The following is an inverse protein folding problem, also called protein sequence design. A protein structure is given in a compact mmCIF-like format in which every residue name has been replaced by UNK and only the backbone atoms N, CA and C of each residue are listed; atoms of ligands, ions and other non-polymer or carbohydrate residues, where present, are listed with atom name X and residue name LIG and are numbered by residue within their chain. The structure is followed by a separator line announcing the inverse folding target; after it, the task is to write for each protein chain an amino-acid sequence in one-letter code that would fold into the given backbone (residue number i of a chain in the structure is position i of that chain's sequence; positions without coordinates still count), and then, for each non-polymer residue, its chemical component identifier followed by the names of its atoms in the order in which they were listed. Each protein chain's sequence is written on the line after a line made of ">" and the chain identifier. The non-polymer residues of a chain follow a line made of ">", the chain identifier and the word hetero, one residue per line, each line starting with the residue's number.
data_IF_209414310631
#
_entry.id   IF_209414310631
#
_cell.length_a   1.000
_cell.length_b   1.000
_cell.length_c   1.000
_cell.angle_alpha   90.00
_cell.angle_beta   90.00
_cell.angle_gamma   90.00
#
_symmetry.space_group_name_H-M   'P 1'
#
loop_
_entity.id
_entity.type
_entity.pdbx_description
1 polymer ?
#
# COMPACT_ATOMS: atom_id res chain seq x y z
N UNK A 1 -22.10 1.35 -8.10
CA UNK A 1 -21.98 0.57 -9.36
C UNK A 1 -20.44 0.28 -9.95
N UNK A 2 -20.77 -1.37 -9.67
CA UNK A 2 -19.19 -2.01 -9.76
C UNK A 2 -18.93 -1.38 -11.20
N UNK A 3 -17.39 -1.15 -11.12
CA UNK A 3 -16.45 -1.07 -11.86
C UNK A 3 -15.78 -2.07 -12.16
N UNK A 4 -16.54 -3.18 -13.46
CA UNK A 4 -16.69 -4.10 -14.11
C UNK A 4 -15.29 -3.62 -14.66
N UNK A 5 -14.28 -3.75 -14.21
CA UNK A 5 -12.67 -3.33 -15.14
C UNK A 5 -12.63 -4.52 -16.15
N UNK A 6 -13.76 -4.26 -17.63
CA UNK A 6 -13.63 -4.95 -18.89
C UNK A 6 -12.08 -5.05 -19.37
N UNK A 7 -11.87 -6.17 -19.28
CA UNK A 7 -10.24 -7.15 -19.81
C UNK A 7 -9.61 -6.14 -20.90
N UNK A 8 -8.93 -5.80 -20.93
CA UNK A 8 -8.69 -5.63 -22.23
C UNK A 8 -8.32 -6.62 -23.81
N UNK A 9 -9.18 -6.00 -24.93
CA UNK A 9 -9.14 -7.14 -25.85
C UNK A 9 -7.80 -6.50 -26.62
N UNK A 10 -6.49 -7.66 -26.16
CA UNK A 10 -5.42 -7.30 -26.43
C UNK A 10 -5.31 -8.19 -28.10
N UNK A 11 -4.61 -8.15 -28.92
CA UNK A 11 -3.93 -8.44 -29.69
C UNK A 11 -3.13 -9.65 -29.67
N UNK A 12 -3.03 -10.98 -30.16
CA UNK A 12 -2.86 -11.86 -29.96
C UNK A 12 -1.03 -11.78 -30.05
N UNK A 13 -0.54 -12.18 -29.12
CA UNK A 13 0.77 -12.71 -28.74
C UNK A 13 1.29 -11.38 -28.17
N UNK A 14 0.52 -10.01 -27.68
CA UNK A 14 1.23 -9.38 -27.69
C UNK A 14 1.11 -8.60 -26.00
N UNK A 15 0.66 -9.57 -25.07
CA UNK A 15 0.93 -10.02 -23.86
C UNK A 15 1.62 -10.84 -23.58
N UNK A 16 2.29 -11.96 -24.48
CA UNK A 16 3.02 -12.46 -24.11
C UNK A 16 4.66 -11.96 -24.53
N UNK A 17 4.45 -11.18 -25.60
CA UNK A 17 5.66 -10.24 -25.09
C UNK A 17 5.98 -9.19 -24.36
N UNK A 18 4.56 -8.78 -23.73
CA UNK A 18 4.71 -7.51 -22.95
C UNK A 18 5.17 -8.69 -21.54
N UNK A 19 5.17 -9.90 -21.00
CA UNK A 19 5.64 -10.40 -20.61
C UNK A 19 6.33 -11.29 -20.31
N UNK A 20 7.28 -11.50 -21.46
CA UNK A 20 8.98 -11.52 -21.67
C UNK A 20 9.87 -10.32 -21.77
N UNK A 21 8.86 -9.59 -21.81
CA UNK A 21 9.75 -7.77 -21.59
C UNK A 21 9.82 -7.80 -19.96
N UNK A 22 9.07 -7.89 -19.18
CA UNK A 22 8.23 -7.97 -17.96
C UNK A 22 9.43 -8.76 -17.15
N UNK A 23 9.51 -10.23 -17.18
CA UNK A 23 10.91 -11.29 -17.49
C UNK A 23 12.35 -10.25 -16.88
N UNK A 24 12.76 -9.33 -17.91
CA UNK A 24 13.84 -8.76 -18.52
C UNK A 24 13.66 -7.79 -17.46
N UNK A 25 12.45 -6.85 -17.08
CA UNK A 25 12.62 -5.83 -16.10
C UNK A 25 12.95 -5.89 -14.83
N UNK A 26 11.88 -7.29 -14.55
CA UNK A 26 12.22 -7.98 -12.82
C UNK A 26 13.47 -8.17 -12.76
N UNK A 27 14.38 -8.46 -14.05
CA UNK A 27 15.73 -8.88 -13.35
C UNK A 27 17.01 -7.76 -13.33
N UNK A 28 16.52 -6.57 -14.08
CA UNK A 28 17.18 -5.08 -13.77
C UNK A 28 16.47 -4.72 -12.44
N UNK A 29 15.35 -4.63 -12.34
CA UNK A 29 15.03 -3.91 -10.62
C UNK A 29 15.80 -5.35 -9.42
N UNK A 30 16.00 -6.20 -9.93
CA UNK A 30 16.59 -7.26 -8.82
C UNK A 30 17.66 -6.76 -8.53
N UNK A 31 18.77 -6.28 -9.52
CA UNK A 31 20.10 -6.24 -9.81
C UNK A 31 20.06 -4.89 -9.16
N UNK A 32 19.38 -3.55 -8.95
CA UNK A 32 19.05 -2.13 -8.88
C UNK A 32 18.69 -2.53 -6.83
N UNK A 33 18.02 -3.59 -6.70
CA UNK A 33 18.08 -4.44 -4.90
C UNK A 33 19.44 -4.49 -4.58
N UNK A 34 19.83 -4.98 -5.34
CA UNK A 34 21.10 -5.79 -4.58
C UNK A 34 21.90 -4.11 -4.73
N UNK A 35 22.50 -3.50 -5.86
CA UNK A 35 22.74 -2.24 -5.71
C UNK A 35 22.81 -1.65 -3.98
N UNK A 36 21.04 -1.01 -4.16
CA UNK A 36 20.53 -0.21 -2.50
C UNK A 36 21.15 -1.46 -1.24
N UNK A 37 20.95 -2.41 -1.26
CA UNK A 37 21.81 -3.45 -0.31
C UNK A 37 23.35 -2.73 0.03
N UNK A 38 23.95 -2.80 -0.52
CA UNK A 38 25.51 -2.47 -1.05
C UNK A 38 25.83 -0.65 -0.29
N UNK A 39 24.82 -0.09 -0.81
CA UNK A 39 24.95 1.53 -0.70
C UNK A 39 23.14 2.06 -1.08
N UNK A 40 22.48 2.24 0.03
CA UNK A 40 21.02 2.82 0.03
C UNK A 40 20.91 4.42 -0.92
N UNK A 41 22.22 5.12 -0.13
CA UNK A 41 22.68 6.20 -1.14
C UNK A 41 22.91 6.84 -2.30
N UNK A 42 23.10 5.18 -3.05
CA UNK A 42 23.08 5.09 -4.94
C UNK A 42 22.63 5.80 -5.58
N UNK A 43 22.59 7.02 -5.71
CA UNK A 43 21.30 8.36 -6.52
C UNK A 43 21.45 7.55 -7.76
N UNK A 44 22.29 6.77 -7.99
CA UNK A 44 21.96 6.07 -9.94
C UNK A 44 21.36 4.64 -9.63
N UNK A 45 21.40 4.01 -8.65
CA UNK A 45 20.63 2.72 -8.19
C UNK A 45 19.00 3.96 -8.24
N UNK A 46 18.96 5.07 -7.71
CA UNK A 46 17.31 5.26 -7.45
C UNK A 46 16.90 6.01 -8.27
N UNK A 47 17.57 6.27 -9.43
CA UNK A 47 16.86 6.99 -10.28
C UNK A 47 16.91 5.82 -11.68
N UNK A 48 16.94 5.08 -11.22
CA UNK A 48 17.31 3.56 -12.15
C UNK A 48 15.66 2.74 -11.74
N UNK A 49 16.01 2.79 -10.55
CA UNK A 49 14.96 2.32 -9.69
C UNK A 49 13.01 3.45 -10.11
N UNK A 50 13.28 4.59 -9.89
CA UNK A 50 12.02 5.51 -10.43
C UNK A 50 11.82 5.23 -11.75
N UNK A 51 12.69 5.34 -13.06
CA UNK A 51 12.54 4.92 -14.13
C UNK A 51 11.60 3.55 -14.60
N UNK A 52 12.52 2.44 -13.94
CA UNK A 52 11.83 1.53 -14.48
C UNK A 52 10.21 1.13 -13.37
N UNK A 53 9.98 1.89 -12.60
CA UNK A 53 8.83 1.92 -12.13
C UNK A 53 7.98 2.59 -12.68
N UNK A 54 8.32 3.51 -12.99
CA UNK A 54 7.42 4.49 -14.14
C UNK A 54 7.29 4.17 -15.43
N UNK A 55 8.16 3.48 -16.29
CA UNK A 55 7.66 2.05 -17.31
C UNK A 55 6.56 1.54 -16.77
N UNK A 56 6.79 0.61 -15.78
CA UNK A 56 5.45 -0.67 -15.79
C UNK A 56 4.49 0.19 -14.88
N UNK A 57 4.27 1.44 -13.91
CA UNK A 57 3.28 2.05 -14.26
C UNK A 57 2.56 2.73 -15.23
N UNK A 58 3.26 3.08 -16.12
CA UNK A 58 2.76 3.49 -17.27
C UNK A 58 2.18 2.79 -18.37
N UNK A 59 2.39 1.17 -18.01
CA UNK A 59 2.06 0.04 -19.52
C UNK A 59 1.34 -1.05 -18.86
N UNK A 60 1.64 -1.56 -17.46
CA UNK A 60 1.06 -2.54 -16.88
C UNK A 60 -0.44 -2.78 -17.08
N UNK A 61 -1.42 -1.58 -16.63
CA UNK A 61 -2.89 -1.40 -16.22
C UNK A 61 -3.69 -1.38 -17.91
N UNK A 62 -2.80 -0.70 -19.06
CA UNK A 62 -3.60 -1.64 -20.45
C UNK A 62 -3.28 -2.98 -21.08
N UNK A 63 -2.85 -3.50 -20.23
CA UNK A 63 -2.03 -5.26 -20.07
C UNK A 63 -3.55 -6.08 -19.26
N UNK A 64 -4.33 -5.04 -18.67
CA UNK A 64 -5.10 -5.62 -17.24
C UNK A 64 -4.52 -5.97 -15.92
N UNK A 65 -3.35 -5.56 -16.32
CA UNK A 65 -2.56 -6.07 -14.26
C UNK A 65 -2.78 -4.45 -13.82
N UNK A 66 -3.69 -4.28 -13.19
CA UNK A 66 -4.06 -2.80 -12.83
C UNK A 66 -3.10 -2.50 -11.52
N UNK A 67 -3.51 -4.14 -10.71
CA UNK A 67 -2.60 -3.87 -9.20
C UNK A 67 -0.89 -4.05 -9.50
N UNK A 68 -0.40 -4.62 -10.37
CA UNK A 68 0.75 -4.34 -10.81
C UNK A 68 1.74 -2.42 -11.64
N UNK A 69 0.28 -1.87 -11.98
CA UNK A 69 0.32 -0.67 -12.22
C UNK A 69 0.29 0.16 -11.07
N UNK A 70 -0.51 -0.14 -9.83
CA UNK A 70 -0.55 0.55 -8.54
C UNK A 70 0.68 0.35 -8.04
N UNK A 71 1.05 -1.27 -7.57
CA UNK A 71 2.35 -1.48 -6.75
C UNK A 71 3.44 -0.45 -7.43
N UNK A 72 3.94 -0.62 -8.70
CA UNK A 72 4.53 0.19 -9.34
C UNK A 72 4.63 1.68 -9.40
N UNK A 73 3.45 2.61 -9.09
CA UNK A 73 3.15 3.81 -9.02
C UNK A 73 3.42 4.16 -7.58
N UNK A 74 3.13 3.45 -6.71
CA UNK A 74 3.76 3.47 -4.82
C UNK A 74 5.55 3.39 -5.22
N UNK A 75 6.01 2.49 -5.45
CA UNK A 75 7.42 2.35 -5.63
C UNK A 75 8.34 3.57 -6.39
N UNK A 76 7.21 4.42 -7.41
CA UNK A 76 7.74 5.39 -8.39
C UNK A 76 7.90 6.65 -7.25
N UNK A 77 6.73 6.72 -6.53
CA UNK A 77 6.64 7.79 -5.55
C UNK A 77 7.80 7.41 -4.66
N UNK A 78 7.36 6.54 -3.87
CA UNK A 78 8.95 6.36 -3.04
C UNK A 78 10.31 6.24 -3.13
N UNK A 79 10.57 5.98 -4.64
CA UNK A 79 12.55 6.28 -5.33
C UNK A 79 12.28 7.67 -5.48
N UNK A 80 10.91 8.66 -5.89
CA UNK A 80 10.89 10.07 -5.73
C UNK A 80 11.90 10.41 -4.37
N UNK A 81 10.97 10.07 -3.48
CA UNK A 81 11.26 10.49 -1.98
C UNK A 81 12.61 9.77 -1.50
N UNK A 82 12.36 9.23 -1.81
CA UNK A 82 14.13 8.75 -1.83
C UNK A 82 15.46 9.46 -2.67
N UNK A 83 15.33 10.24 -4.05
CA UNK A 83 15.81 10.70 -4.10
C UNK A 83 16.35 12.14 -3.41
N UNK A 84 15.15 12.70 -3.30
CA UNK A 84 15.15 13.81 -2.81
C UNK A 84 15.78 13.96 -1.29
N UNK A 85 16.17 12.85 -0.65
CA UNK A 85 16.59 12.45 0.79
C UNK A 85 17.65 11.44 0.63
N UNK A 86 18.77 11.25 -0.17
CA UNK A 86 19.50 10.21 -0.68
C UNK A 86 20.17 9.63 1.00
N UNK A 87 20.73 10.28 1.78
CA UNK A 87 21.27 10.23 3.17
C UNK A 87 20.48 9.67 3.99
N UNK A 88 19.21 9.59 4.19
CA UNK A 88 18.07 9.17 4.93
C UNK A 88 17.84 7.69 4.69
N UNK A 89 18.19 7.24 6.04
CA UNK A 89 18.63 5.56 5.92
C UNK A 89 17.38 4.56 6.95
N UNK A 90 16.41 5.91 7.18
CA UNK A 90 15.11 5.29 7.94
C UNK A 90 14.12 3.89 7.61
N UNK A 91 15.09 3.87 6.26
CA UNK A 91 14.31 3.04 5.50
C UNK A 91 15.45 1.91 4.57
N UNK A 92 15.19 0.18 5.21
CA UNK A 92 16.12 -0.67 3.98
C UNK A 92 15.48 -0.78 2.60
N UNK A 93 15.95 0.23 2.10
CA UNK A 93 15.55 0.50 0.47
C UNK A 93 16.31 -0.59 -0.01
N UNK A 94 17.43 -1.63 -0.41
CA UNK A 94 17.48 -3.10 -0.84
C UNK A 94 16.42 -3.76 -0.33
N UNK A 95 15.91 -4.36 0.35
CA UNK A 95 15.13 -5.08 1.13
C UNK A 95 13.67 -4.56 0.54
N UNK A 96 13.24 -3.21 1.09
CA UNK A 96 12.62 -2.95 0.29
C UNK A 96 11.92 -3.21 -1.18
N UNK A 97 12.93 -2.54 -1.83
CA UNK A 97 13.04 -3.02 -3.57
C UNK A 97 13.01 -4.25 -4.21
N UNK A 98 13.58 -5.30 -3.12
CA UNK A 98 13.70 -6.78 -3.41
C UNK A 98 12.04 -7.35 -2.98
N UNK A 99 11.72 -6.99 -1.99
CA UNK A 99 10.20 -7.08 -1.33
C UNK A 99 9.32 -6.70 -2.98
N UNK A 100 9.34 -6.02 -3.53
CA UNK A 100 8.80 -5.14 -4.44
C UNK A 100 8.66 -6.08 -5.82
N UNK A 101 10.16 -5.98 -6.07
CA UNK A 101 10.42 -7.23 -7.45
C UNK A 101 9.21 -8.21 -6.91
N UNK A 102 9.80 -9.08 -5.76
CA UNK A 102 8.92 -10.96 -5.34
C UNK A 102 7.30 -10.28 -5.74
N UNK A 103 6.94 -9.39 -5.21
CA UNK A 103 5.62 -8.77 -5.76
C UNK A 103 4.95 -8.79 -6.60
N UNK A 104 5.67 -7.80 -7.67
CA UNK A 104 5.13 -7.56 -8.80
C UNK A 104 5.24 -8.69 -9.79
N UNK A 105 6.25 -9.48 -9.34
CA UNK A 105 6.35 -11.09 -9.80
C UNK A 105 5.00 -11.95 -9.84
N UNK A 106 4.72 -11.80 -8.50
CA UNK A 106 3.30 -12.93 -8.05
C UNK A 106 2.24 -11.92 -9.12
N UNK A 107 2.01 -10.65 -8.89
CA UNK A 107 1.11 -10.29 -9.51
C UNK A 107 0.92 -10.61 -11.69
N UNK A 108 2.30 -10.29 -11.53
CA UNK A 108 2.27 -10.91 -13.21
C UNK A 108 2.20 -12.63 -13.75
N UNK A 109 2.28 -13.34 -12.11
CA UNK A 109 2.32 -14.68 -12.70
C UNK A 109 4.05 -14.98 -13.28
N UNK A 110 4.71 -14.43 -13.02
CA UNK A 110 6.37 -14.55 -13.36
C UNK A 110 7.31 -15.31 -12.38
N UNK A 111 8.28 -16.17 -12.83
CA UNK A 111 8.97 -16.85 -12.18
C UNK A 111 10.38 -15.90 -11.43
N UNK A 112 10.74 -15.30 -10.68
CA UNK A 112 11.41 -14.61 -9.97
C UNK A 112 12.86 -15.48 -10.02
N UNK A 113 14.26 -15.18 -10.87
CA UNK A 113 15.31 -15.94 -10.34
C UNK A 113 15.67 -15.71 -8.48
N UNK A 114 15.10 -16.62 -7.84
CA UNK A 114 15.63 -16.02 -6.22
C UNK A 114 16.68 -16.57 -5.76
N UNK A 115 17.72 -15.32 -5.46
CA UNK A 115 18.65 -15.39 -4.55
C UNK A 115 18.10 -15.17 -3.51
N UNK A 116 17.95 -15.67 -2.19
CA UNK A 116 17.33 -15.86 -0.75
C UNK A 116 15.80 -15.23 -0.94
N UNK A 117 15.03 -16.23 -0.27
CA UNK A 117 13.45 -15.62 0.02
C UNK A 117 13.86 -14.69 1.03
N UNK A 118 13.40 -13.09 0.60
CA UNK A 118 13.30 -12.39 1.22
C UNK A 118 11.93 -13.03 2.08
N UNK A 119 12.12 -12.57 3.87
CA UNK A 119 11.31 -12.96 4.93
C UNK A 119 9.86 -12.42 4.37
N UNK A 120 9.16 -13.65 4.15
CA UNK A 120 7.58 -12.86 3.92
C UNK A 120 7.16 -12.26 5.27
N UNK A 121 6.83 -11.35 5.03
CA UNK A 121 6.01 -11.05 5.89
C UNK A 121 5.06 -11.99 6.84
N UNK A 122 4.70 -12.76 7.78
CA UNK A 122 4.01 -14.12 8.04
C UNK A 122 2.98 -13.71 8.44
N UNK A 123 1.84 -13.18 7.13
CA UNK A 123 0.39 -13.60 7.22
C UNK A 123 -0.01 -12.42 8.38
N UNK A 124 -1.29 -12.42 8.61
CA UNK A 124 -1.98 -11.97 9.34
C UNK A 124 -1.54 -12.19 10.87
N UNK A 125 -0.02 -11.60 11.83
CA UNK A 125 -0.16 -11.98 12.66
C UNK A 125 -1.35 -10.77 13.53
N UNK A 126 -2.50 -11.43 13.98
CA UNK A 126 -3.11 -10.80 15.20
C UNK A 126 -1.81 -10.75 16.24
N UNK A 127 -1.10 -10.32 16.23
CA UNK A 127 -0.11 -10.35 18.23
C UNK A 127 -1.04 -10.56 18.92
N UNK A 128 -1.03 -11.73 19.65
CA UNK A 128 -1.74 -12.04 20.19
C UNK A 128 -1.55 -12.00 21.62
N UNK A 129 -1.91 -10.38 21.78
CA UNK A 129 -2.19 -9.84 22.80
C UNK A 129 -3.67 -9.20 22.88
N UNK A 130 -4.73 -10.19 22.99
CA UNK A 130 -5.89 -10.29 22.96
C UNK A 130 -6.15 -9.35 24.52
N UNK A 131 -5.18 -8.42 24.87
CA UNK A 131 -5.69 -7.17 25.82
C UNK A 131 -5.09 -5.86 25.60
N UNK A 132 -4.80 -5.94 24.11
CA UNK A 132 -4.80 -4.26 24.21
C UNK A 132 -5.27 -4.40 22.65
N UNK A 133 -5.88 -2.82 22.47
CA UNK A 133 -6.77 -2.60 21.56
C UNK A 133 -5.51 -1.85 20.14
N UNK A 134 -5.42 -1.87 18.89
CA UNK A 134 -4.78 -1.85 18.38
C UNK A 134 -4.47 -0.33 18.26
N UNK A 135 -3.17 0.68 17.66
CA UNK A 135 -2.79 2.05 17.44
C UNK A 135 -3.14 2.13 16.59
N UNK A 136 -3.54 0.91 15.29
CA UNK A 136 -3.46 1.64 13.85
C UNK A 136 -4.03 0.17 13.15
N UNK A 137 -5.54 0.90 12.61
CA UNK A 137 -6.22 -0.14 11.77
C UNK A 137 -6.66 0.33 10.32
N UNK A 138 -5.77 -0.71 9.46
CA UNK A 138 -6.12 -0.91 8.05
C UNK A 138 -6.74 -1.53 7.50
N UNK A 139 -7.96 -0.82 6.59
CA UNK A 139 -8.76 -1.05 5.60
C UNK A 139 -8.50 -1.07 4.18
N UNK A 140 -7.67 -2.03 3.51
CA UNK A 140 -7.81 -1.74 2.42
C UNK A 140 -7.68 -3.30 1.48
N UNK A 141 -8.49 -3.11 0.48
CA UNK A 141 -8.48 -4.36 -0.76
C UNK A 141 -7.27 -4.90 -1.94
N UNK A 142 -6.57 -3.70 -2.08
CA UNK A 142 -5.31 -4.05 -2.44
C UNK A 142 -4.18 -4.99 -1.78
N UNK A 143 -3.63 -6.48 -2.14
CA UNK A 143 -2.92 -6.75 -1.24
C UNK A 143 -1.63 -6.67 -1.54
N UNK A 144 -1.08 -5.63 -2.57
CA UNK A 144 0.41 -5.23 -2.15
C UNK A 144 0.48 -3.86 -1.15
N UNK A 145 -0.33 -2.76 -1.54
CA UNK A 145 -0.90 -1.34 -0.80
C UNK A 145 -0.66 -1.92 1.02
N UNK A 146 -1.44 -2.52 1.45
CA UNK A 146 -1.80 -3.29 2.68
C UNK A 146 -0.36 -4.44 3.01
N UNK A 147 -0.13 -5.01 2.66
CA UNK A 147 1.38 -5.82 2.54
C UNK A 147 2.31 -4.71 2.81
N UNK A 148 2.85 -3.49 1.91
CA UNK A 148 3.51 -2.65 2.23
C UNK A 148 3.60 -1.37 3.59
N UNK A 149 2.36 -1.70 3.95
CA UNK A 149 1.51 -0.99 4.61
C UNK A 149 2.17 -1.81 6.04
N UNK A 150 1.75 -2.72 6.56
CA UNK A 150 1.88 -4.02 7.26
C UNK A 150 3.46 -4.24 7.19
N UNK A 151 4.58 -3.78 6.69
CA UNK A 151 5.46 -4.10 6.97
C UNK A 151 6.31 -2.85 7.42
N UNK A 152 5.57 -1.17 7.08
CA UNK A 152 5.96 -0.13 7.23
C UNK A 152 5.51 -0.09 9.05
N UNK A 153 4.51 -0.53 9.10
CA UNK A 153 3.67 -0.40 10.92
C UNK A 153 4.53 -1.58 11.46
N UNK A 154 5.37 -2.65 11.06
CA UNK A 154 6.05 -3.64 11.55
C UNK A 154 7.27 -2.73 12.26
N UNK A 155 8.20 -2.48 10.97
CA UNK A 155 9.37 -1.88 11.17
C UNK A 155 9.55 -0.49 12.21
N UNK A 156 8.34 0.22 12.41
CA UNK A 156 7.85 1.28 14.28
C UNK A 156 7.56 0.74 14.98
N UNK A 157 7.21 -0.95 15.25
CA UNK A 157 6.83 -1.20 16.44
C UNK A 157 5.07 -0.69 16.69
N UNK A 158 4.60 -0.40 15.64
CA UNK A 158 3.20 0.09 16.31
C UNK A 158 2.56 -1.40 16.37
N UNK A 159 1.14 -1.28 17.61
CA UNK A 159 0.14 -2.38 17.67
C UNK A 159 -0.95 -2.09 16.16
N UNK A 160 -0.86 -3.22 15.34
CA UNK A 160 -2.11 -2.89 14.31
C UNK A 160 -2.91 -4.08 13.89
N UNK A 161 -3.86 -3.95 12.91
CA UNK A 161 -4.70 -4.98 12.51
C UNK A 161 -4.87 -4.80 11.39
N UNK A 162 -5.23 -5.16 10.15
CA UNK A 162 -5.08 -5.32 8.93
C UNK A 162 -6.59 -6.26 8.14
N UNK A 163 -7.12 -5.29 7.52
CA UNK A 163 -8.48 -6.11 7.22
C UNK A 163 -8.23 -5.91 5.34
N UNK A 164 -8.82 -6.91 4.66
CA UNK A 164 -8.88 -6.62 3.29
C UNK A 164 -10.41 -6.82 2.85
N UNK A 165 -11.46 -7.10 3.49
CA UNK A 165 -12.53 -6.89 3.40
C UNK A 165 -13.35 -5.65 4.17
N UNK A 166 -13.97 -5.23 3.54
CA UNK A 166 -14.65 -3.87 4.13
C UNK A 166 -16.30 -4.24 5.20
N UNK A 167 -16.79 -5.47 4.31
CA UNK A 167 -17.38 -6.55 5.84
C UNK A 167 -17.07 -6.82 6.60
N UNK A 168 -16.18 -7.69 6.42
CA UNK A 168 -15.36 -8.39 8.01
C UNK A 168 -15.05 -7.06 8.45
N UNK A 169 -14.55 -5.65 8.32
CA UNK A 169 -13.76 -4.68 8.80
C UNK A 169 -14.88 -4.32 9.14
N UNK A 170 -15.70 -4.06 9.02
CA UNK A 170 -17.41 -3.12 9.86
C UNK A 170 -17.43 -3.83 10.74
N UNK A 171 -17.97 -5.40 10.80
CA UNK A 171 -18.21 -6.38 11.89
C UNK A 171 -17.52 -6.32 12.79
N UNK A 172 -16.01 -6.74 12.91
CA UNK A 172 -15.09 -6.38 13.90
C UNK A 172 -14.87 -5.05 14.10
N UNK A 173 -15.23 -3.92 13.71
CA UNK A 173 -15.07 -2.64 14.17
C UNK A 173 -16.20 -2.09 15.15
N UNK A 174 -17.13 -2.89 14.99
CA UNK A 174 -18.58 -2.33 15.26
C UNK A 174 -18.48 -3.32 16.89
N UNK A 175 -17.56 -4.70 16.91
CA UNK A 175 -17.82 -5.10 18.34
C UNK A 175 -16.62 -4.55 18.95
N UNK A 176 -15.28 -3.84 18.51
CA UNK A 176 -14.13 -3.87 19.20
C UNK A 176 -14.66 -2.96 20.20
N UNK A 177 -13.77 -3.15 21.66
CA UNK A 177 -14.13 -2.39 22.49
C UNK A 177 -12.73 -0.84 22.85
N UNK A 178 -12.55 0.01 21.54
CA UNK A 178 -12.04 0.94 21.43
C UNK A 178 -11.65 1.83 23.51
N UNK A 179 -12.26 1.77 24.28
CA UNK A 179 -12.13 2.55 25.33
C UNK A 179 -11.91 3.78 25.12
N UNK A 180 -10.57 4.39 25.99
CA UNK A 180 -10.02 5.93 25.52
C UNK A 180 -8.84 5.78 24.79
N UNK A 181 -8.30 4.50 24.17
CA UNK A 181 -7.36 4.26 22.91
C UNK A 181 -7.53 5.28 21.68
N UNK A 182 -8.96 5.03 21.26
CA UNK A 182 -9.41 6.06 19.63
C UNK A 182 -8.42 5.48 18.67
N UNK A 183 -8.41 4.40 18.35
CA UNK A 183 -7.28 3.70 17.20
C UNK A 183 -7.57 4.43 15.93
N UNK A 184 -6.05 5.21 15.30
CA UNK A 184 -6.67 5.23 13.80
C UNK A 184 -6.99 4.48 12.87
N UNK A 185 -7.26 4.54 12.07
CA UNK A 185 -8.38 4.25 10.87
C UNK A 185 -8.09 4.15 9.81
N UNK A 186 -7.17 3.70 8.92
CA UNK A 186 -6.87 4.19 7.54
C UNK A 186 -7.54 3.85 6.58
N UNK A 187 -8.59 3.98 5.89
CA UNK A 187 -9.99 3.19 5.39
C UNK A 187 -9.98 3.34 3.79
N UNK A 188 -9.57 2.72 3.28
CA UNK A 188 -9.40 2.87 1.74
C UNK A 188 -11.30 3.30 1.47
N UNK A 189 -11.44 4.10 0.59
CA UNK A 189 -12.74 5.08 0.41
C UNK A 189 -13.46 3.66 -1.11
N UNK A 190 -12.56 2.94 -2.19
CA UNK A 190 -12.73 2.61 -3.12
C UNK A 190 -12.87 0.74 -3.06
N UNK A 191 -13.72 0.69 -1.67
CA UNK A 191 -13.36 -0.83 -1.35
C UNK A 191 -14.37 -1.42 -2.03
N UNK A 192 -14.47 -3.07 -2.44
CA UNK A 192 -15.36 -3.10 -3.03
C UNK A 192 -16.43 -4.08 -2.37
N UNK A 193 -17.94 -4.13 -2.36
CA UNK A 193 -18.98 -4.47 -1.93
C UNK A 193 -19.58 -3.50 -0.80
N UNK A 194 -18.88 -3.11 0.03
CA UNK A 194 -18.73 -2.04 1.13
C UNK A 194 -18.30 -0.99 0.64
N UNK A 195 -17.97 0.53 0.52
CA UNK A 195 -17.65 1.68 0.06
C UNK A 195 -17.12 2.12 1.64
N UNK A 196 -15.91 2.46 1.64
CA UNK A 196 -15.47 3.25 3.04
C UNK A 196 -16.56 4.21 3.30
N UNK A 197 -17.01 5.05 2.60
CA UNK A 197 -17.97 6.05 3.01
C UNK A 197 -18.92 5.94 3.91
N UNK A 198 -19.70 4.44 3.52
CA UNK A 198 -20.43 3.58 4.27
C UNK A 198 -20.23 2.92 5.71
N UNK A 199 -18.52 2.67 5.75
CA UNK A 199 -17.92 1.73 6.86
C UNK A 199 -18.04 3.14 7.72
N UNK A 200 -17.48 4.41 7.51
CA UNK A 200 -17.48 5.53 8.04
C UNK A 200 -18.86 5.89 9.08
N UNK A 201 -19.86 6.14 7.95
CA UNK A 201 -20.89 6.88 8.22
C UNK A 201 -21.38 5.67 9.56
N UNK A 202 -21.52 4.48 9.19
CA UNK A 202 -21.92 3.39 10.14
C UNK A 202 -21.04 3.44 11.82
N UNK A 203 -19.99 3.66 11.34
CA UNK A 203 -18.84 3.61 12.88
C UNK A 203 -19.71 5.32 13.61
N UNK A 204 -19.68 6.28 12.72
CA UNK A 204 -19.88 7.69 13.28
C UNK A 204 -21.66 7.27 13.90
N UNK A 205 -22.50 6.45 13.16
CA UNK A 205 -23.95 5.93 14.16
C UNK A 205 -23.77 5.42 15.17
N UNK A 206 -22.90 4.55 15.07
CA UNK A 206 -23.14 2.97 15.81
C UNK A 206 -22.40 3.28 17.41
N UNK A 207 -20.76 3.83 17.19
CA UNK A 207 -19.70 4.32 17.35
C UNK A 207 -18.79 5.55 17.75
N UNK A 208 -19.47 6.81 17.47
CA UNK A 208 -19.41 7.85 17.72
C UNK A 208 -18.15 8.27 18.73
N UNK A 209 -17.07 8.82 17.46
CA UNK A 209 -15.36 9.45 18.25
C UNK A 209 -14.87 8.00 18.40
N UNK A 210 -14.94 6.90 18.58
CA UNK A 210 -14.32 5.54 18.85
C UNK A 210 -13.02 5.72 17.70
N UNK A 211 -12.87 5.96 16.86
CA UNK A 211 -11.68 5.65 15.63
C UNK A 211 -11.67 7.28 15.22
N UNK A 212 -10.34 7.83 15.19
CA UNK A 212 -9.99 8.76 14.25
C UNK A 212 -9.68 8.23 12.96
N UNK A 213 -10.46 8.21 11.85
CA UNK A 213 -10.31 8.10 10.76
C UNK A 213 -9.99 8.86 9.40
N UNK A 214 -8.93 8.09 9.25
CA UNK A 214 -8.18 8.80 7.64
C UNK A 214 -8.76 8.37 6.26
N UNK A 215 -9.43 8.76 5.18
CA UNK A 215 -9.31 8.22 4.17
C UNK A 215 -7.98 7.43 3.11
N UNK A 216 -7.86 6.93 2.98
CA UNK A 216 -7.24 6.65 1.57
C UNK A 216 -7.92 6.29 0.60
N UNK A 217 -7.59 7.17 -0.59
CA UNK A 217 -7.88 7.36 -2.16
C UNK A 217 -7.49 7.26 -3.54
N UNK A 218 -7.57 6.87 -4.55
CA UNK A 218 -7.32 6.71 -5.70
C UNK A 218 -7.71 8.44 -5.86
N UNK A 219 -9.02 9.12 -5.76
CA UNK A 219 -9.22 9.98 -6.23
C UNK A 219 -8.73 11.30 -5.93
N UNK A 220 -8.30 12.67 -5.98
CA UNK A 220 -8.15 14.02 -5.96
C UNK A 220 -8.90 14.69 -5.94
N UNK A 221 -10.13 14.18 -5.73
CA UNK A 221 -11.48 15.61 -5.66
C UNK A 221 -11.65 15.90 -4.57
N UNK A 222 -11.30 17.49 -4.82
CA UNK A 222 -11.17 18.19 -3.55
C UNK A 222 -12.62 18.43 -2.91
N UNK A 223 -14.09 18.16 -3.77
CA UNK A 223 -15.10 18.06 -3.40
C UNK A 223 -15.58 16.93 -2.04
N UNK A 224 -14.90 15.80 -2.95
CA UNK A 224 -15.56 14.45 -2.14
C UNK A 224 -14.53 14.36 -0.59
N UNK A 225 -13.27 15.15 -1.27
CA UNK A 225 -12.36 14.98 0.16
C UNK A 225 -13.08 16.00 1.28
N UNK A 226 -13.52 17.09 0.76
CA UNK A 226 -14.26 17.98 1.64
C UNK A 226 -15.41 17.70 2.22
N UNK A 227 -16.14 16.27 1.49
CA UNK A 227 -17.40 16.04 2.64
C UNK A 227 -17.31 14.73 3.76
N UNK A 228 -16.16 14.30 3.45
CA UNK A 228 -15.46 13.66 4.27
C UNK A 228 -15.05 14.33 5.44
N UNK A 229 -14.07 15.52 4.96
CA UNK A 229 -13.96 16.07 6.87
C UNK A 229 -14.55 16.82 7.34
N UNK A 230 -16.21 17.43 6.54
CA UNK A 230 -17.20 17.69 7.09
C UNK A 230 -17.98 16.84 7.78
N UNK A 231 -17.52 15.80 7.70
CA UNK A 231 -18.46 14.41 8.30
C UNK A 231 -17.48 14.11 9.61
N UNK A 232 -16.14 14.36 10.14
CA UNK A 232 -15.76 14.25 11.00
C UNK A 232 -14.29 13.57 10.42
N UNK A 233 -13.83 13.24 9.31
CA UNK A 233 -12.59 12.23 9.29
C UNK A 233 -11.89 13.32 9.38
N UNK A 234 -10.42 12.93 9.84
CA UNK A 234 -8.89 13.68 10.33
C UNK A 234 -8.32 13.81 9.11
N UNK A 235 -8.12 13.14 8.03
CA UNK A 235 -7.74 13.77 6.85
C UNK A 235 -7.41 12.70 6.00
N UNK A 236 -7.45 13.15 4.28
CA UNK A 236 -7.16 11.82 2.92
C UNK A 236 -5.61 11.66 3.16
N UNK A 237 -5.55 10.74 2.50
CA UNK A 237 -4.09 10.41 1.83
C UNK A 237 -4.53 9.88 0.36
N UNK A 238 -4.19 10.93 -0.92
CA UNK A 238 -4.14 10.10 -2.33
C UNK A 238 -3.04 9.27 -2.80
N UNK A 239 -3.59 8.19 -3.43
CA UNK A 239 -2.61 7.44 -3.48
C UNK A 239 -2.22 7.79 -4.93
N UNK A 240 -1.05 7.32 -6.02
CA UNK A 240 -0.01 6.76 -4.93
C UNK A 240 0.76 7.56 -4.01
N UNK A 241 1.12 6.93 -2.44
CA UNK A 241 1.91 7.51 -1.62
C UNK A 241 2.78 6.71 -1.51
N UNK A 242 3.99 7.84 -1.24
CA UNK A 242 5.27 6.94 -0.55
C UNK A 242 5.41 6.78 0.88
N UNK A 243 5.40 5.29 1.09
CA UNK A 243 5.70 4.41 2.25
C UNK A 243 5.94 5.57 3.64
N UNK A 244 7.48 6.13 3.19
CA UNK A 244 7.43 7.02 4.24
C UNK A 244 6.84 8.50 4.47
N UNK A 245 6.44 8.82 3.64
CA UNK A 245 5.49 9.74 3.46
C UNK A 245 3.98 9.28 4.59
N UNK A 246 3.42 8.15 4.14
CA UNK A 246 2.42 7.36 4.75
C UNK A 246 2.46 7.49 6.44
N UNK A 247 3.52 6.34 6.84
CA UNK A 247 4.50 6.15 8.38
C UNK A 247 4.77 7.64 8.99
N UNK A 248 5.16 8.81 8.26
CA UNK A 248 5.04 10.14 8.67
C UNK A 248 3.97 10.64 9.32
N UNK A 249 2.99 10.44 8.54
CA UNK A 249 1.30 10.88 9.30
C UNK A 249 0.85 10.27 9.78
N UNK A 250 0.91 8.28 9.93
CA UNK A 250 0.92 7.70 10.81
C UNK A 250 1.19 8.16 12.37
N UNK A 251 2.44 8.28 12.10
CA UNK A 251 3.15 8.63 13.81
C UNK A 251 2.40 10.26 13.86
N UNK A 252 2.60 11.15 13.22
CA UNK A 252 1.57 12.13 13.76
C UNK A 252 0.04 11.92 14.25
N UNK A 253 -0.41 11.32 13.13
CA UNK A 253 -1.61 11.26 13.86
C UNK A 253 -2.08 10.19 15.09
N UNK A 254 -1.09 9.24 15.48
CA UNK A 254 -1.18 8.49 16.55
C UNK A 254 -0.86 9.33 17.78
N UNK A 255 0.15 10.27 17.89
CA UNK A 255 0.53 10.99 18.60
C UNK A 255 1.37 10.50 19.71
N UNK A 256 2.57 10.16 19.15
CA UNK A 256 3.78 9.19 19.06
C UNK A 256 4.92 10.73 19.54
#
# INVERSE_FOLDING_TARGET
>A
MSSDATTPELPPGLLEEYLTGMRRQLGELAGIADDLDVDGGDTRALEQLRRETHKIHGSAGSFGFWSASRLAAGMEETAKDWLSRPTDTDVDRGSLTRWFVVRLAEILRLDVPTTQRADRPSGPILQADLLNVPEVIVVEDDPALAELLEYGLRSRAYRFACYRDGGEALGDLLALETGESHPLLLLDVDLPVVDGYAIFEALERERPGAYRVVFTTARGDESEQRRGLEAGALEYLVKPISLRVALEKIHRWVGR
#
